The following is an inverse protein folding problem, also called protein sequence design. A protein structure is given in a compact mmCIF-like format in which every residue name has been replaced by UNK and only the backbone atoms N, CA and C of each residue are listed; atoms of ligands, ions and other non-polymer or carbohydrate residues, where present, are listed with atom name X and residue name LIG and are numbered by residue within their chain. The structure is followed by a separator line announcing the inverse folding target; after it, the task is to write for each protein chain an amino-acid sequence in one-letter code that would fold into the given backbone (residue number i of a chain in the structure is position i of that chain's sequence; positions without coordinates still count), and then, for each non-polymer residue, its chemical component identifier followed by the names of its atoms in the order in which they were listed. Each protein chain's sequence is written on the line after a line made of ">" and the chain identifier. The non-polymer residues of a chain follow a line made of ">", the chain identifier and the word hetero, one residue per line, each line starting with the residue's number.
data_IF_693774935338
#
_entry.id   IF_693774935338
#
_cell.length_a   1.000
_cell.length_b   1.000
_cell.length_c   1.000
_cell.angle_alpha   90.00
_cell.angle_beta   90.00
_cell.angle_gamma   90.00
#
_symmetry.space_group_name_H-M   'P 1'
#
loop_
_entity.id
_entity.type
_entity.pdbx_description
1 polymer ?
#
# COMPACT_ATOMS: atom_id res chain seq x y z
N UNK A 1 1.79 -18.03 12.79
CA UNK A 1 3.03 -18.79 12.59
C UNK A 1 2.49 -19.62 11.46
N UNK A 2 2.74 -19.26 10.42
CA UNK A 2 2.62 -20.17 9.17
C UNK A 2 3.28 -21.37 8.94
N UNK A 3 4.10 -21.43 9.50
CA UNK A 3 5.27 -22.52 9.53
C UNK A 3 4.43 -24.22 9.79
N UNK A 4 3.93 -24.39 8.97
CA UNK A 4 2.83 -25.90 9.17
C UNK A 4 1.59 -25.87 8.31
N UNK A 5 1.60 -24.80 8.15
CA UNK A 5 0.06 -24.77 6.55
C UNK A 5 0.92 -25.36 5.34
N UNK A 6 -0.29 -26.28 5.03
CA UNK A 6 0.31 -26.77 3.64
C UNK A 6 0.26 -25.42 2.47
N UNK A 7 1.66 -25.60 1.46
CA UNK A 7 1.44 -24.35 1.10
C UNK A 7 0.29 -24.77 -0.27
N UNK A 8 -0.56 -25.55 -0.40
CA UNK A 8 -1.24 -25.93 -1.16
C UNK A 8 -2.46 -24.88 -1.35
N UNK A 9 -2.85 -24.76 0.03
CA UNK A 9 -3.95 -23.91 0.75
C UNK A 9 -3.79 -22.44 0.01
N UNK A 10 -2.95 -21.65 -0.18
CA UNK A 10 -2.22 -20.32 -1.12
C UNK A 10 -2.33 -20.05 -2.29
N UNK A 11 -2.50 -20.92 -3.01
CA UNK A 11 -1.97 -21.33 -4.43
C UNK A 11 -0.82 -20.81 -4.85
N UNK A 12 -0.16 -21.37 -5.89
CA UNK A 12 0.89 -21.30 -6.60
C UNK A 12 1.70 -19.81 -6.31
N UNK A 13 0.58 -18.64 -5.82
CA UNK A 13 1.23 -17.21 -5.81
C UNK A 13 3.01 -16.95 -4.44
N UNK A 14 2.67 -18.32 -3.55
CA UNK A 14 4.31 -17.78 -3.21
C UNK A 14 5.07 -18.00 -3.46
N UNK A 15 5.78 -17.35 -4.91
CA UNK A 15 7.17 -17.12 -5.48
C UNK A 15 7.96 -17.04 -4.20
N UNK A 16 8.71 -17.46 -4.64
CA UNK A 16 10.06 -17.59 -3.25
C UNK A 16 10.85 -16.31 -3.36
N UNK A 17 10.44 -15.27 -2.00
CA UNK A 17 11.01 -14.14 -2.00
C UNK A 17 12.72 -13.90 -2.06
N UNK A 18 12.78 -15.40 -1.81
CA UNK A 18 14.52 -15.56 -1.82
C UNK A 18 15.39 -15.23 -3.05
N UNK A 19 14.79 -15.68 -4.03
CA UNK A 19 15.23 -15.00 -5.65
C UNK A 19 15.02 -13.50 -6.52
N UNK A 20 14.60 -12.71 -5.94
CA UNK A 20 14.37 -11.62 -6.33
C UNK A 20 15.56 -10.59 -5.27
N UNK A 21 16.70 -9.76 -6.23
CA UNK A 21 17.34 -9.07 -5.12
C UNK A 21 16.06 -7.97 -4.83
N UNK A 22 14.99 -8.03 -3.67
CA UNK A 22 14.17 -7.13 -3.40
C UNK A 22 15.09 -5.71 -2.50
N UNK A 23 15.33 -5.15 -3.28
CA UNK A 23 15.82 -3.45 -2.52
C UNK A 23 15.00 -2.41 -2.98
N UNK A 24 15.56 -1.33 -2.36
CA UNK A 24 15.53 -0.09 -2.99
C UNK A 24 16.69 1.17 -2.84
N UNK A 25 17.44 2.01 -3.33
CA UNK A 25 18.23 2.98 -3.18
C UNK A 25 17.66 4.14 -3.54
N UNK A 26 17.55 5.12 -2.98
CA UNK A 26 17.84 6.77 -3.37
C UNK A 26 18.39 7.46 -2.50
N UNK A 27 19.24 8.58 -3.07
CA UNK A 27 19.57 9.46 -2.89
C UNK A 27 19.32 11.15 -3.31
N UNK A 28 19.55 12.02 -2.66
CA UNK A 28 19.89 13.32 -3.08
C UNK A 28 21.06 14.44 -2.51
N UNK A 29 21.37 15.09 -3.71
CA UNK A 29 22.51 16.08 -3.93
C UNK A 29 21.93 17.56 -3.40
N UNK A 30 22.71 17.77 -2.71
CA UNK A 30 22.03 19.84 -2.53
C UNK A 30 22.62 20.38 -3.24
N UNK A 31 21.70 21.69 -4.26
CA UNK A 31 22.16 22.39 -5.20
C UNK A 31 23.63 22.76 -5.01
N UNK A 32 24.15 23.55 -3.93
CA UNK A 32 25.53 23.84 -3.41
C UNK A 32 26.36 22.76 -4.07
N UNK A 33 25.92 21.81 -4.36
CA UNK A 33 27.37 20.49 -4.77
C UNK A 33 27.09 20.30 -6.63
N UNK A 34 25.79 20.90 -6.92
CA UNK A 34 26.14 21.04 -8.21
C UNK A 34 26.20 22.12 -9.50
N UNK A 35 26.57 21.98 -10.84
CA UNK A 35 26.86 22.53 -11.66
C UNK A 35 25.85 23.68 -12.06
N UNK A 36 24.26 23.65 -11.91
CA UNK A 36 23.27 24.25 -12.30
C UNK A 36 22.24 25.11 -10.49
N UNK A 37 22.99 25.10 -9.40
CA UNK A 37 22.37 25.24 -8.30
C UNK A 37 20.87 24.20 -7.86
N UNK A 38 20.66 23.36 -8.51
CA UNK A 38 19.47 23.12 -8.49
C UNK A 38 19.59 21.49 -7.69
N UNK A 39 19.01 20.74 -6.63
CA UNK A 39 19.13 19.40 -6.48
C UNK A 39 19.12 18.61 -7.24
N UNK A 40 19.68 17.07 -6.98
CA UNK A 40 18.94 16.02 -7.77
C UNK A 40 18.83 14.96 -6.71
N UNK A 41 18.12 14.30 -6.85
CA UNK A 41 17.12 13.32 -6.22
C UNK A 41 17.13 12.00 -7.46
N UNK A 42 17.70 11.02 -6.79
CA UNK A 42 18.20 9.68 -8.09
C UNK A 42 17.21 8.68 -7.01
N UNK A 43 16.27 7.57 -7.46
CA UNK A 43 15.37 6.71 -7.48
C UNK A 43 16.25 5.28 -8.13
N UNK A 44 15.98 4.31 -7.35
CA UNK A 44 16.56 2.59 -7.62
C UNK A 44 15.35 2.16 -7.18
N UNK A 45 14.64 1.60 -7.58
CA UNK A 45 13.39 0.74 -7.28
C UNK A 45 13.52 -0.90 -7.90
N UNK A 46 14.34 -1.66 -6.71
CA UNK A 46 14.67 -3.07 -7.20
C UNK A 46 13.14 -3.68 -7.39
N UNK A 47 12.29 -3.56 -8.34
CA UNK A 47 10.93 -4.33 -8.16
C UNK A 47 11.14 -5.64 -9.73
N UNK A 48 11.55 -6.00 -9.69
CA UNK A 48 11.99 -6.43 -10.95
C UNK A 48 12.12 -6.51 -12.26
N UNK A 49 12.49 -6.65 -13.34
CA UNK A 49 12.40 -6.77 -14.99
C UNK A 49 11.47 -7.70 -15.51
N UNK A 50 10.19 -7.05 -15.93
CA UNK A 50 8.94 -7.52 -16.54
C UNK A 50 8.34 -6.80 -17.72
N UNK A 51 7.52 -7.29 -18.36
CA UNK A 51 6.45 -6.94 -19.69
C UNK A 51 5.60 -7.71 -19.60
N UNK A 52 4.41 -6.71 -19.23
CA UNK A 52 4.41 -5.70 -19.20
C UNK A 52 5.38 -4.90 -18.06
N UNK A 53 5.85 -3.49 -18.13
CA UNK A 53 6.35 -2.86 -17.12
C UNK A 53 5.35 -2.58 -15.51
N UNK A 54 6.18 -2.56 -14.59
CA UNK A 54 4.67 -1.82 -13.70
C UNK A 54 5.13 -0.64 -13.32
N UNK A 55 6.10 -0.12 -13.96
CA UNK A 55 6.09 1.60 -13.60
C UNK A 55 5.27 2.05 -14.80
N UNK A 56 4.43 3.23 -14.75
CA UNK A 56 4.06 4.21 -15.84
C UNK A 56 4.51 5.33 -15.79
N UNK A 57 5.25 5.42 -16.80
CA UNK A 57 5.91 7.05 -16.96
C UNK A 57 5.04 7.79 -17.02
N UNK A 58 4.54 8.99 -17.03
CA UNK A 58 3.84 10.33 -16.73
C UNK A 58 4.18 11.19 -16.84
N UNK A 59 3.61 12.58 -17.40
CA UNK A 59 3.49 14.01 -17.07
C UNK A 59 1.84 14.33 -17.26
N UNK A 60 1.74 15.03 -16.27
CA UNK A 60 0.55 15.56 -15.44
C UNK A 60 0.38 16.93 -15.88
N UNK A 61 -0.89 17.99 -16.43
CA UNK A 61 -0.86 19.27 -16.25
C UNK A 61 -2.19 19.46 -16.22
N UNK A 62 -2.29 20.18 -15.16
CA UNK A 62 -3.25 20.53 -14.71
C UNK A 62 -3.63 21.79 -13.96
N UNK A 63 -4.92 22.57 -14.38
CA UNK A 63 -5.12 23.82 -13.10
C UNK A 63 -5.41 23.46 -12.04
N UNK A 64 -4.75 24.55 -11.23
CA UNK A 64 -5.30 24.61 -9.44
C UNK A 64 -5.53 26.11 -10.02
N UNK A 65 -6.36 26.53 -8.52
CA UNK A 65 -7.00 28.02 -8.09
C UNK A 65 -5.78 28.74 -8.41
N UNK A 66 -4.22 28.50 -7.72
CA UNK A 66 -3.53 28.74 -7.47
C UNK A 66 -2.12 28.59 -8.60
N UNK A 67 -2.29 28.42 -9.74
CA UNK A 67 -1.53 28.38 -11.00
C UNK A 67 -1.45 27.31 -11.37
N UNK A 68 -0.64 26.40 -12.31
CA UNK A 68 -0.92 25.56 -13.14
C UNK A 68 -0.28 24.39 -12.53
N UNK A 69 -0.08 22.82 -11.96
CA UNK A 69 0.65 22.14 -11.80
C UNK A 69 1.41 21.32 -13.14
N UNK A 70 2.48 20.96 -13.41
CA UNK A 70 3.10 20.33 -14.41
C UNK A 70 4.30 19.41 -14.08
N UNK A 71 3.91 18.41 -13.66
CA UNK A 71 5.01 17.28 -13.38
C UNK A 71 4.84 15.82 -14.00
N UNK A 72 6.61 15.61 -13.75
CA UNK A 72 6.62 14.20 -14.46
C UNK A 72 7.36 13.69 -13.43
N UNK A 73 7.19 11.98 -13.85
CA UNK A 73 7.53 10.95 -13.07
C UNK A 73 7.08 9.31 -13.53
N UNK A 74 6.94 8.88 -12.28
CA UNK A 74 6.48 7.85 -12.73
C UNK A 74 5.64 7.21 -11.61
N UNK A 75 4.33 6.56 -12.01
CA UNK A 75 3.45 6.28 -11.12
C UNK A 75 3.08 4.24 -11.08
N UNK A 76 2.32 3.87 -10.24
CA UNK A 76 1.94 2.67 -9.95
C UNK A 76 0.28 2.19 -10.59
N UNK A 77 0.17 1.26 -10.89
CA UNK A 77 -1.01 0.86 -11.59
C UNK A 77 -2.07 0.54 -10.61
N UNK A 78 -3.47 1.47 -10.31
CA UNK A 78 -4.13 2.10 -8.92
C UNK A 78 -4.00 2.87 -8.38
N UNK A 79 -2.34 3.74 -8.47
CA UNK A 79 -2.26 4.67 -7.87
C UNK A 79 -2.51 5.82 -8.78
N UNK A 80 -3.15 7.02 -7.87
CA UNK A 80 -3.97 8.17 -8.90
C UNK A 80 -3.10 9.32 -8.72
N UNK A 81 -1.82 9.40 -9.12
CA UNK A 81 -0.96 10.07 -8.63
C UNK A 81 0.90 9.80 -9.32
N UNK A 82 1.43 10.84 -8.60
CA UNK A 82 2.80 10.44 -9.34
C UNK A 82 3.84 10.11 -8.18
N UNK A 83 3.92 8.68 -7.88
CA UNK A 83 5.08 8.19 -6.63
C UNK A 83 6.43 8.69 -6.37
N UNK A 84 6.84 8.97 -8.02
CA UNK A 84 8.67 9.80 -7.49
C UNK A 84 8.41 10.45 -9.05
N UNK A 85 8.83 11.56 -8.79
CA UNK A 85 8.79 12.50 -9.96
C UNK A 85 9.41 14.04 -8.94
N UNK A 86 9.10 14.97 -9.89
CA UNK A 86 9.12 16.16 -9.91
C UNK A 86 8.59 17.01 -10.64
N UNK A 87 7.70 18.64 -9.38
CA UNK A 87 7.04 19.20 -10.57
C UNK A 87 7.42 20.77 -10.58
N UNK A 88 8.92 20.27 -10.97
CA UNK A 88 9.97 21.22 -11.59
C UNK A 88 10.23 22.19 -10.27
N UNK A 89 9.94 22.17 -9.07
CA UNK A 89 10.64 23.15 -7.54
C UNK A 89 10.69 22.27 -6.81
N UNK A 90 10.14 21.25 -6.77
CA UNK A 90 10.72 19.80 -5.86
C UNK A 90 10.49 18.58 -6.29
N UNK A 91 11.58 17.48 -5.97
CA UNK A 91 11.78 16.50 -6.44
C UNK A 91 11.03 15.50 -5.20
N UNK A 92 11.20 14.24 -5.42
CA UNK A 92 10.45 13.53 -4.50
C UNK A 92 11.32 12.30 -5.11
N UNK A 93 11.53 11.48 -3.70
CA UNK A 93 11.52 9.30 -3.87
C UNK A 93 11.41 9.09 -2.90
N UNK A 94 11.16 7.76 -3.16
CA UNK A 94 10.53 6.82 -2.22
C UNK A 94 11.81 5.56 -2.43
N UNK A 95 12.37 4.99 -1.30
CA UNK A 95 12.21 3.35 -1.08
C UNK A 95 10.92 2.58 -1.23
N UNK A 96 11.78 1.72 -1.49
CA UNK A 96 10.31 0.09 -1.25
C UNK A 96 9.92 0.09 0.37
N UNK A 97 8.79 -0.39 0.85
CA UNK A 97 8.66 -0.05 2.28
C UNK A 97 8.33 -1.82 2.29
N UNK A 98 8.85 -2.16 3.15
CA UNK A 98 9.37 -3.93 3.40
C UNK A 98 9.24 -4.23 5.33
N UNK A 99 8.43 -4.30 5.85
CA UNK A 99 7.84 -4.60 7.38
C UNK A 99 6.77 -5.55 7.35
N UNK A 100 6.70 -5.60 8.80
CA UNK A 100 5.25 -6.37 9.50
C UNK A 100 4.26 -6.19 9.28
N UNK A 101 3.29 -5.86 7.99
CA UNK A 101 2.09 -5.00 7.85
C UNK A 101 0.93 -5.57 8.25
N UNK A 102 1.08 -7.30 7.74
CA UNK A 102 -0.19 -8.19 8.17
C UNK A 102 0.34 -9.18 8.81
N UNK A 103 -0.95 -9.85 9.50
CA UNK A 103 -0.40 -11.32 9.91
C UNK A 103 -2.14 -11.94 9.81
N UNK A 104 -1.69 -13.30 9.82
CA UNK A 104 -2.65 -14.24 10.02
C UNK A 104 -2.96 -14.67 11.10
N UNK A 105 -4.54 -14.38 11.54
CA UNK A 105 -4.99 -14.81 13.11
C UNK A 105 -5.86 -15.95 12.92
N UNK A 106 -5.26 -17.01 13.58
CA UNK A 106 -6.08 -18.34 13.56
C UNK A 106 -7.74 -17.70 14.41
N UNK A 107 -8.89 -17.92 13.60
CA UNK A 107 -9.90 -17.84 14.41
C UNK A 107 -10.86 -18.73 14.80
N UNK A 108 -10.60 -19.44 16.58
CA UNK A 108 -10.88 -20.63 16.84
C UNK A 108 -12.69 -20.07 17.09
N UNK A 109 -13.33 -21.04 16.26
CA UNK A 109 -14.73 -21.11 16.55
C UNK A 109 -15.35 -21.25 18.31
N UNK A 110 -16.34 -21.45 18.12
CA UNK A 110 -16.96 -21.87 19.65
C UNK A 110 -18.37 -22.14 19.10
N UNK A 111 -19.04 -21.97 18.02
CA UNK A 111 -20.04 -22.93 17.51
C UNK A 111 -19.96 -22.67 16.10
N UNK A 112 -20.92 -23.86 15.52
CA UNK A 112 -20.94 -24.31 14.00
C UNK A 112 -21.82 -23.31 13.52
N UNK A 113 -22.25 -22.09 13.76
CA UNK A 113 -22.72 -20.89 13.03
C UNK A 113 -21.82 -19.72 12.96
N UNK A 114 -20.37 -20.15 13.22
CA UNK A 114 -19.27 -19.26 13.55
C UNK A 114 -19.87 -18.02 13.56
N UNK A 115 -20.55 -17.89 14.92
CA UNK A 115 -20.85 -16.49 15.34
C UNK A 115 -20.35 -15.67 16.58
N UNK A 116 -19.49 -16.34 16.94
CA UNK A 116 -18.63 -16.44 18.27
C UNK A 116 -17.56 -16.65 18.31
N UNK A 117 -16.39 -16.63 18.56
CA UNK A 117 -14.93 -16.82 18.57
C UNK A 117 -14.08 -16.69 19.84
N UNK A 118 -13.07 -17.45 20.18
CA UNK A 118 -12.25 -16.96 20.93
C UNK A 118 -11.04 -15.85 21.17
N UNK A 119 -11.01 -14.86 22.23
CA UNK A 119 -10.17 -14.25 22.21
C UNK A 119 -8.89 -14.32 23.58
N UNK A 120 -8.45 -13.40 23.79
CA UNK A 120 -7.24 -13.27 24.81
C UNK A 120 -8.27 -12.64 26.08
N UNK A 121 -9.26 -11.78 26.00
CA UNK A 121 -9.98 -11.76 26.72
C UNK A 121 -11.07 -12.55 27.03
N UNK A 122 -11.53 -13.61 26.59
CA UNK A 122 -12.59 -14.48 26.66
C UNK A 122 -13.25 -14.78 24.91
N UNK A 123 -14.16 -14.51 24.99
CA UNK A 123 -15.02 -14.80 23.63
C UNK A 123 -15.59 -13.44 23.24
N UNK A 124 -15.83 -13.14 21.46
CA UNK A 124 -16.10 -12.28 21.22
C UNK A 124 -17.44 -12.52 19.96
N UNK A 125 -18.05 -11.47 19.55
CA UNK A 125 -18.86 -12.33 17.94
C UNK A 125 -18.42 -11.54 16.91
N UNK A 126 -18.51 -12.22 15.78
CA UNK A 126 -18.48 -11.88 14.79
C UNK A 126 -19.63 -11.38 14.31
N UNK A 127 -19.45 -9.86 13.29
CA UNK A 127 -20.40 -9.62 12.01
C UNK A 127 -20.01 -10.09 10.66
N UNK A 128 -20.83 -9.86 10.42
CA UNK A 128 -21.25 -10.39 8.50
C UNK A 128 -21.38 -8.92 8.32
N UNK A 129 -20.40 -8.35 7.23
CA UNK A 129 -20.64 -7.53 6.06
C UNK A 129 -20.98 -7.79 5.24
N UNK A 130 -22.25 -7.25 4.21
CA UNK A 130 -22.80 -7.51 3.34
C UNK A 130 -22.18 -6.71 2.15
N UNK A 131 -21.80 -7.31 0.96
CA UNK A 131 -21.21 -6.27 0.35
C UNK A 131 -21.54 -6.41 -1.51
N UNK A 132 -22.14 -5.80 -2.30
CA UNK A 132 -22.90 -5.92 -3.72
C UNK A 132 -22.12 -5.68 -5.19
N UNK A 133 -21.42 -6.51 -5.41
CA UNK A 133 -20.65 -5.92 -6.47
C UNK A 133 -21.25 -6.12 -7.80
N UNK A 134 -21.86 -5.15 -8.15
CA UNK A 134 -22.68 -4.52 -9.52
C UNK A 134 -21.68 -4.68 -10.88
N UNK A 135 -22.00 -5.63 -11.82
CA UNK A 135 -21.77 -6.09 -13.11
C UNK A 135 -21.98 -5.76 -14.03
N UNK A 136 -21.52 -5.12 -14.63
CA UNK A 136 -21.97 -4.74 -16.07
C UNK A 136 -22.30 -5.91 -17.26
N UNK A 137 -23.69 -6.19 -17.60
CA UNK A 137 -24.27 -6.94 -18.42
C UNK A 137 -24.05 -8.16 -17.44
N UNK A 138 -24.30 -8.71 -16.46
CA UNK A 138 -24.70 -9.45 -15.35
C UNK A 138 -25.29 -9.46 -14.09
N UNK A 139 -25.60 -10.47 -13.87
CA UNK A 139 -25.96 -10.09 -12.20
C UNK A 139 -25.42 -9.82 -11.18
N UNK A 140 -25.54 -9.17 -10.21
CA UNK A 140 -24.91 -8.45 -9.43
C UNK A 140 -23.94 -9.99 -8.36
N UNK A 141 -22.98 -9.57 -7.65
CA UNK A 141 -22.31 -10.22 -7.34
C UNK A 141 -22.74 -9.91 -5.19
N UNK A 142 -23.09 -10.90 -4.32
CA UNK A 142 -23.10 -10.87 -3.02
C UNK A 142 -21.96 -11.73 -2.13
N UNK A 143 -21.57 -10.41 -1.70
CA UNK A 143 -20.33 -11.09 -0.99
C UNK A 143 -20.44 -11.12 0.51
N UNK A 144 -21.09 -12.18 0.91
CA UNK A 144 -21.16 -11.57 2.83
C UNK A 144 -19.27 -12.42 3.51
N UNK A 145 -19.15 -10.63 4.12
CA UNK A 145 -17.34 -10.99 4.51
C UNK A 145 -17.97 -10.95 5.88
N UNK A 146 -17.45 -12.18 6.74
CA UNK A 146 -16.79 -12.47 8.36
C UNK A 146 -16.54 -11.50 8.75
N UNK A 147 -16.48 -10.41 9.74
CA UNK A 147 -15.45 -10.08 10.16
C UNK A 147 -15.37 -10.08 11.91
N UNK A 148 -14.05 -10.10 12.35
CA UNK A 148 -13.46 -10.08 13.41
C UNK A 148 -12.67 -9.23 13.94
N UNK A 149 -12.52 -8.84 15.56
CA UNK A 149 -11.44 -7.67 16.21
C UNK A 149 -10.47 -7.70 15.23
N UNK A 150 -9.80 -8.68 14.68
CA UNK A 150 -8.79 -8.94 14.44
C UNK A 150 -8.70 -8.23 12.66
N UNK A 151 -9.93 -8.77 11.31
CA UNK A 151 -9.99 -8.03 10.35
C UNK A 151 -10.85 -9.59 9.93
N UNK A 152 -11.25 -8.98 8.29
CA UNK A 152 -12.14 -9.80 7.59
C UNK A 152 -11.62 -11.53 7.70
N UNK A 153 -12.26 -12.49 8.20
CA UNK A 153 -12.00 -14.30 7.78
C UNK A 153 -12.15 -14.50 6.06
N UNK A 154 -10.91 -14.47 5.62
CA UNK A 154 -11.03 -14.84 4.31
C UNK A 154 -10.58 -15.98 3.71
N UNK A 155 -10.17 -17.19 5.01
CA UNK A 155 -9.90 -18.43 4.36
C UNK A 155 -10.18 -19.39 5.79
N UNK A 156 -10.40 -20.66 5.47
CA UNK A 156 -10.87 -21.56 6.83
C UNK A 156 -9.02 -22.44 6.55
N UNK A 157 -9.01 -23.17 7.80
CA UNK A 157 -7.97 -24.12 8.35
C UNK A 157 -8.23 -25.19 8.40
N UNK A 158 -9.79 -25.18 8.87
CA UNK A 158 -10.38 -26.53 9.43
C UNK A 158 -11.68 -26.01 9.67
N UNK A 159 -12.51 -27.33 10.17
CA UNK A 159 -14.18 -26.69 10.41
C UNK A 159 -14.43 -25.77 11.46
N UNK A 160 -13.49 -25.71 12.36
CA UNK A 160 -13.71 -25.19 13.78
C UNK A 160 -12.41 -23.83 13.51
N UNK A 161 -12.00 -23.70 12.63
CA UNK A 161 -10.62 -23.02 12.48
C UNK A 161 -10.58 -21.92 11.17
N UNK A 162 -10.96 -20.39 11.69
CA UNK A 162 -10.97 -19.91 10.56
C UNK A 162 -9.49 -19.13 10.26
N UNK A 163 -9.27 -18.40 9.03
CA UNK A 163 -7.94 -17.41 8.92
C UNK A 163 -8.69 -15.51 9.17
N UNK A 164 -8.33 -15.03 10.08
CA UNK A 164 -8.94 -13.40 9.76
C UNK A 164 -7.54 -12.94 9.10
N UNK A 165 -7.89 -11.78 8.50
CA UNK A 165 -6.13 -11.02 7.88
C UNK A 165 -6.40 -9.66 8.87
N UNK A 166 -5.01 -9.96 9.62
CA UNK A 166 -5.15 -8.36 10.40
C UNK A 166 -4.18 -7.75 9.79
N UNK A 167 -4.24 -6.86 8.67
CA UNK A 167 -3.70 -5.64 8.13
C UNK A 167 -3.88 -4.71 8.41
N UNK A 168 -2.71 -3.55 8.84
CA UNK A 168 -2.69 -2.60 9.33
C UNK A 168 -3.25 -1.48 8.46
N UNK A 169 -3.71 -1.71 6.98
CA UNK A 169 -4.07 -0.83 6.03
C UNK A 169 -5.79 -1.00 6.21
N UNK A 170 -6.31 -1.95 6.81
CA UNK A 170 -7.91 -1.88 7.45
C UNK A 170 -8.05 -0.87 8.88
N UNK A 171 -7.00 -0.15 9.43
CA UNK A 171 -6.95 0.61 10.33
C UNK A 171 -7.87 2.31 9.79
N UNK A 172 -8.44 2.75 10.25
CA UNK A 172 -9.38 4.06 9.90
C UNK A 172 -7.69 5.05 9.83
N UNK A 173 -7.98 5.77 8.83
CA UNK A 173 -6.84 6.71 8.45
C UNK A 173 -5.56 5.66 8.06
N UNK A 174 -5.28 4.76 8.35
CA UNK A 174 -4.13 4.04 8.02
C UNK A 174 -3.34 4.09 6.40
N UNK A 175 -4.68 4.51 5.36
CA UNK A 175 -4.50 5.14 3.48
C UNK A 175 -5.15 6.28 3.76
N UNK A 176 -4.51 7.32 3.11
CA UNK A 176 -5.09 8.06 2.29
C UNK A 176 -4.62 8.65 1.31
N UNK A 177 -4.98 9.33 0.29
CA UNK A 177 -4.46 10.05 -1.00
C UNK A 177 -4.01 11.25 -0.69
N UNK A 178 -3.12 11.30 0.54
CA UNK A 178 -2.53 12.92 0.94
C UNK A 178 -0.99 13.27 0.39
N UNK A 179 -1.19 12.23 0.18
CA UNK A 179 0.70 11.62 -0.96
C UNK A 179 0.76 12.76 -2.17
N UNK A 180 -0.81 12.85 -2.76
CA UNK A 180 -1.26 13.80 -3.95
C UNK A 180 -0.98 15.22 -3.73
N UNK A 181 -1.28 15.93 -2.72
CA UNK A 181 -0.52 16.57 -1.81
C UNK A 181 0.91 17.57 -2.82
N UNK A 182 2.03 16.54 -2.71
CA UNK A 182 3.25 16.60 -3.14
C UNK A 182 3.10 17.28 -4.20
N UNK A 183 2.52 16.62 -4.92
CA UNK A 183 2.43 17.61 -6.80
C UNK A 183 2.10 19.11 -6.83
N UNK A 184 1.56 19.59 -5.70
CA UNK A 184 1.71 21.30 -6.11
C UNK A 184 2.83 21.44 -4.78
N UNK A 185 3.32 21.23 -4.02
CA UNK A 185 4.23 21.52 -2.89
C UNK A 185 5.24 22.31 -3.90
N UNK A 186 5.67 23.34 -2.91
CA UNK A 186 6.94 24.35 -3.24
C UNK A 186 8.08 24.08 -2.68
N UNK A 187 8.59 23.80 -1.67
CA UNK A 187 9.32 23.43 -0.93
C UNK A 187 9.91 21.74 -0.19
N UNK A 188 10.57 21.59 -0.08
CA UNK A 188 11.12 20.49 0.78
C UNK A 188 10.29 19.98 2.03
N UNK A 189 9.86 21.59 2.70
CA UNK A 189 9.45 21.57 4.33
C UNK A 189 8.03 21.40 3.67
N UNK A 190 7.32 21.69 2.78
CA UNK A 190 5.76 21.34 2.33
C UNK A 190 5.60 20.10 2.73
N UNK A 191 6.68 19.41 1.50
CA UNK A 191 6.73 18.17 1.18
C UNK A 191 6.63 16.76 2.00
N UNK A 192 7.44 17.55 3.28
CA UNK A 192 8.22 16.78 4.64
C UNK A 192 6.95 16.80 5.69
N UNK A 193 6.19 17.99 5.28
CA UNK A 193 4.72 18.02 6.41
C UNK A 193 3.48 17.16 6.07
N UNK A 194 3.44 17.52 4.40
CA UNK A 194 2.42 16.47 3.52
C UNK A 194 2.85 14.97 3.95
N UNK A 195 3.83 14.51 3.98
CA UNK A 195 4.23 13.10 3.97
C UNK A 195 3.96 12.53 5.54
N UNK A 196 4.77 13.86 6.48
CA UNK A 196 4.10 13.57 7.82
C UNK A 196 2.93 13.04 8.07
N UNK A 197 2.01 13.41 7.74
CA UNK A 197 0.62 13.14 7.74
C UNK A 197 -0.37 12.33 6.52
N UNK A 198 0.49 11.92 5.73
CA UNK A 198 -0.02 11.01 4.92
C UNK A 198 0.04 9.52 5.37
N UNK A 199 -1.35 8.87 4.86
CA UNK A 199 -1.85 7.37 5.52
C UNK A 199 -0.90 6.49 4.40
N UNK A 200 0.38 6.01 4.35
CA UNK A 200 1.05 5.24 3.87
C UNK A 200 1.81 4.36 4.44
N UNK A 201 2.42 3.13 4.13
CA UNK A 201 3.63 2.29 5.10
C UNK A 201 4.88 3.23 5.55
N UNK A 202 5.40 3.24 6.24
CA UNK A 202 6.78 4.07 6.45
C UNK A 202 7.87 3.76 5.54
N UNK A 203 8.42 4.26 4.57
CA UNK A 203 9.76 4.33 4.16
C UNK A 203 10.57 5.39 3.93
N UNK A 204 11.68 5.14 3.36
CA UNK A 204 12.55 6.38 3.54
C UNK A 204 11.95 7.41 1.95
N UNK A 205 11.89 8.64 2.60
CA UNK A 205 11.54 9.73 1.36
C UNK A 205 12.93 10.93 1.69
N UNK A 206 12.99 10.43 0.11
CA UNK A 206 14.06 11.46 -0.29
C UNK A 206 13.65 12.67 -0.80
N UNK A 207 14.23 14.09 -1.11
CA UNK A 207 13.33 15.39 -1.28
C UNK A 207 14.24 16.29 -1.32
N UNK A 208 14.08 17.35 -2.20
CA UNK A 208 15.13 18.37 -3.24
C UNK A 208 14.68 19.53 -4.17
N UNK A 209 15.42 20.15 -3.80
CA UNK A 209 14.51 21.88 -4.33
C UNK A 209 15.58 22.31 -5.09
#
# INVERSE_FOLDING_TARGET
>A
DLRGLPAERFGKAVAHAGDLGIGSNNFAVGGALTTNGAALVANDMHLSLRVPNIWFRARLRFPLDEGAVDIAGVSLPGVPGIVAGSNGRVAWAFTNSYGDWLDWVEVQWLDAGRTRYRTAGGEARATVARETIEVAGASAHVLDVTETIWGPVIATADDDTGLALAWTAHRDGAVDLDLGRMEAARSVEEVLAIAADAGVPPQNLLVGD
#
